data_IF_505245684149
#
_entry.id   IF_505245684149
#
_cell.length_a   1.000
_cell.length_b   1.000
_cell.length_c   1.000
_cell.angle_alpha   90.00
_cell.angle_beta   90.00
_cell.angle_gamma   90.00
#
_symmetry.space_group_name_H-M   'P 1'
#
loop_
_entity.id
_entity.type
_entity.pdbx_description
1 polymer ?
#
# COMPACT_ATOMS: atom_id res chain seq x y z
N UNK A 1 8.25 14.87 -18.32
CA UNK A 1 7.33 13.86 -18.04
C UNK A 1 6.95 13.83 -16.28
N UNK A 2 5.58 14.33 -16.81
CA UNK A 2 4.50 15.20 -15.23
C UNK A 2 3.79 13.66 -15.41
N UNK A 3 3.77 13.86 -14.06
CA UNK A 3 3.07 12.87 -13.18
C UNK A 3 1.56 13.07 -13.80
N UNK A 4 0.36 12.25 -14.61
CA UNK A 4 -1.08 12.32 -14.42
C UNK A 4 -1.14 11.19 -13.64
N UNK A 5 -1.69 12.14 -12.55
CA UNK A 5 -2.42 10.45 -12.00
C UNK A 5 -3.85 10.63 -12.52
N UNK A 6 -4.38 9.48 -13.56
CA UNK A 6 -5.38 9.74 -13.88
C UNK A 6 -6.73 8.83 -13.09
N UNK A 7 -7.88 9.06 -13.61
CA UNK A 7 -8.73 9.11 -12.60
C UNK A 7 -8.77 7.71 -11.74
N UNK A 8 -8.58 6.49 -12.30
CA UNK A 8 -7.93 5.27 -11.99
C UNK A 8 -7.04 5.14 -11.03
N UNK A 9 -6.20 5.99 -10.55
CA UNK A 9 -5.60 5.98 -9.08
C UNK A 9 -6.81 6.02 -8.09
N UNK A 10 -8.01 7.03 -7.92
CA UNK A 10 -8.80 6.78 -6.73
C UNK A 10 -9.02 5.61 -5.94
N UNK A 11 -9.29 4.51 -7.27
CA UNK A 11 -10.20 3.46 -6.71
C UNK A 11 -8.89 2.21 -6.18
N UNK A 12 -7.72 2.79 -6.37
CA UNK A 12 -6.69 2.11 -6.08
C UNK A 12 -6.65 1.27 -4.24
N UNK A 13 -6.84 2.35 -3.49
CA UNK A 13 -7.26 2.25 -2.07
C UNK A 13 -8.75 1.19 -1.58
N UNK A 14 -9.25 1.19 -2.63
CA UNK A 14 -10.46 0.64 -2.75
C UNK A 14 -10.60 -0.77 -1.65
N UNK A 15 -9.58 -2.12 -1.91
CA UNK A 15 -9.31 -2.91 -1.72
C UNK A 15 -7.70 -3.50 -0.47
N UNK A 16 -7.34 -2.14 -0.52
CA UNK A 16 -6.93 -2.32 0.96
C UNK A 16 -7.00 -1.72 1.98
N UNK A 17 -6.75 -2.44 3.31
CA UNK A 17 -7.14 -2.47 4.58
C UNK A 17 -6.39 -1.65 5.23
N UNK A 18 -6.04 -1.23 6.29
CA UNK A 18 -5.27 -0.28 7.17
C UNK A 18 -5.60 -0.67 8.34
N UNK A 19 -4.28 -1.57 9.43
CA UNK A 19 -4.64 -2.02 10.50
C UNK A 19 -3.27 -1.57 11.01
N UNK A 20 -3.40 -1.11 12.34
CA UNK A 20 -2.83 -0.71 13.78
C UNK A 20 -2.19 -2.21 14.40
N UNK A 21 -0.84 -2.11 14.32
CA UNK A 21 0.18 -3.47 14.63
C UNK A 21 1.21 -3.40 15.45
N UNK A 22 1.21 -3.95 16.64
CA UNK A 22 2.05 -3.35 17.96
C UNK A 22 3.33 -4.66 17.59
N UNK A 23 4.84 -4.16 17.00
CA UNK A 23 5.64 -5.50 16.97
C UNK A 23 7.04 -4.53 17.79
N UNK A 24 7.43 -5.34 19.12
CA UNK A 24 8.13 -4.74 20.09
C UNK A 24 8.10 -3.81 20.70
N UNK A 25 6.81 -3.50 21.42
CA UNK A 25 5.89 -2.24 21.93
C UNK A 25 5.89 -0.99 21.08
N UNK A 26 6.37 -1.23 19.90
CA UNK A 26 6.28 -0.22 18.62
C UNK A 26 5.38 -0.35 17.81
N UNK A 27 4.54 0.81 17.46
CA UNK A 27 3.34 0.75 16.73
C UNK A 27 3.69 1.01 15.05
N UNK A 28 3.42 -0.05 14.34
CA UNK A 28 3.26 -0.24 12.94
C UNK A 28 2.17 -0.41 12.19
N UNK A 29 1.64 0.50 11.15
CA UNK A 29 0.63 0.67 10.40
C UNK A 29 1.14 -0.47 9.26
N UNK A 30 0.13 -1.47 9.17
CA UNK A 30 0.12 -2.26 8.16
C UNK A 30 -1.04 -2.45 7.11
N UNK A 31 -1.02 -1.98 5.55
CA UNK A 31 -1.66 -1.83 4.68
C UNK A 31 -1.74 -3.85 3.80
N UNK A 32 -2.88 -4.33 4.10
CA UNK A 32 -2.80 -5.32 3.18
C UNK A 32 -4.11 -5.12 2.10
N UNK A 33 -4.10 -5.84 1.44
CA UNK A 33 -5.19 -6.28 0.61
C UNK A 33 -4.44 -7.01 -0.65
N UNK A 34 -5.61 -7.28 -1.58
CA UNK A 34 -5.54 -7.90 -3.16
C UNK A 34 -5.37 -6.28 -4.09
N UNK A 35 -4.26 -6.40 -4.67
CA UNK A 35 -3.64 -5.04 -5.93
C UNK A 35 -3.74 -5.74 -7.45
N UNK A 36 -4.46 -5.23 -8.49
CA UNK A 36 -4.52 -5.87 -9.99
C UNK A 36 -3.62 -6.26 -10.58
N UNK A 37 -2.08 -5.22 -10.37
CA UNK A 37 -1.35 -5.44 -11.13
C UNK A 37 0.03 -5.06 -9.86
N UNK A 38 1.04 -5.06 -10.68
CA UNK A 38 2.21 -4.59 -10.08
C UNK A 38 2.53 -2.88 -10.16
N UNK A 39 1.72 -2.57 -11.33
CA UNK A 39 1.87 -0.88 -11.25
C UNK A 39 1.04 -0.40 -9.86
N UNK A 40 -0.24 -0.93 -9.65
CA UNK A 40 -1.04 -0.19 -8.51
C UNK A 40 -0.32 -0.86 -7.75
N UNK A 41 0.94 -1.76 -6.96
CA UNK A 41 1.46 -1.62 -6.10
C UNK A 41 2.68 -0.92 -6.12
N UNK A 42 3.24 -0.79 -6.89
CA UNK A 42 4.30 0.62 -7.20
C UNK A 42 3.33 1.91 -6.87
N UNK A 43 2.54 2.49 -6.82
CA UNK A 43 1.45 3.62 -7.02
C UNK A 43 1.02 3.51 -5.77
N UNK A 44 1.25 2.38 -4.65
CA UNK A 44 1.25 2.84 -2.92
C UNK A 44 2.40 2.82 -2.22
N UNK A 45 3.26 2.63 -3.29
CA UNK A 45 5.13 2.85 -2.59
C UNK A 45 4.94 4.30 -2.89
N UNK A 46 4.72 4.72 -3.87
CA UNK A 46 5.23 6.17 -3.79
C UNK A 46 4.33 6.95 -3.57
N UNK A 47 3.63 6.55 -3.05
CA UNK A 47 2.37 7.49 -1.98
C UNK A 47 2.58 7.63 -0.79
N UNK A 48 3.46 6.48 0.02
CA UNK A 48 3.75 6.11 1.13
C UNK A 48 5.61 7.05 1.36
N UNK A 49 6.20 6.53 0.06
CA UNK A 49 6.70 7.10 0.10
C UNK A 49 6.37 9.11 -0.10
N UNK A 50 5.59 9.59 -0.92
CA UNK A 50 5.26 11.05 -0.94
C UNK A 50 4.58 11.79 0.39
N UNK A 51 3.98 10.27 1.09
CA UNK A 51 3.81 10.89 2.64
C UNK A 51 5.10 11.00 3.71
N UNK A 52 6.36 10.65 3.33
CA UNK A 52 7.12 10.63 4.46
C UNK A 52 7.20 9.09 4.97
N UNK A 53 6.36 8.21 4.86
CA UNK A 53 6.25 6.90 5.56
C UNK A 53 7.33 6.14 5.02
N UNK A 54 7.95 5.74 6.10
CA UNK A 54 8.82 4.60 6.33
C UNK A 54 8.30 3.26 6.10
N UNK A 55 8.99 2.70 4.69
CA UNK A 55 8.23 1.72 4.27
C UNK A 55 9.28 0.54 5.37
N UNK A 56 8.86 -0.65 5.99
CA UNK A 56 9.69 -1.33 6.92
C UNK A 56 9.79 -3.12 6.00
N UNK A 57 8.56 -3.00 5.50
CA UNK A 57 8.50 -4.54 4.38
C UNK A 57 7.37 -4.35 3.75
N UNK A 58 7.69 -5.05 2.77
CA UNK A 58 6.89 -5.97 1.98
C UNK A 58 6.67 -7.47 1.70
N UNK A 59 5.33 -8.03 1.71
CA UNK A 59 5.11 -9.45 2.22
C UNK A 59 3.64 -9.64 0.93
N UNK A 60 4.33 -10.43 0.43
CA UNK A 60 2.87 -11.31 -0.73
C UNK A 60 2.32 -11.94 0.11
N UNK A 61 0.97 -11.30 0.12
CA UNK A 61 -0.06 -12.23 0.82
C UNK A 61 -0.72 -13.19 -0.12
N UNK A 62 -0.80 -14.44 0.42
CA UNK A 62 -1.81 -15.77 -0.62
C UNK A 62 -2.90 -15.57 -0.32
N UNK A 63 -3.55 -15.65 -1.86
CA UNK A 63 -4.89 -15.71 -1.78
C UNK A 63 -5.80 -16.51 -1.01
N UNK A 64 -6.74 -16.22 0.18
CA UNK A 64 -7.36 -17.28 0.69
C UNK A 64 -8.48 -17.85 -0.31
N UNK A 65 -8.07 -19.60 -0.50
CA UNK A 65 -8.21 -20.55 -0.90
C UNK A 65 -10.40 -20.58 -0.85
#
# INVERSE_FOLDING_TARGET
MKGHLDAGHSEWLGNLELHLEFRRDQPVTVLSGSLTDQAALHGVLNMLQALGVVLLEVTQVEEPN
#
